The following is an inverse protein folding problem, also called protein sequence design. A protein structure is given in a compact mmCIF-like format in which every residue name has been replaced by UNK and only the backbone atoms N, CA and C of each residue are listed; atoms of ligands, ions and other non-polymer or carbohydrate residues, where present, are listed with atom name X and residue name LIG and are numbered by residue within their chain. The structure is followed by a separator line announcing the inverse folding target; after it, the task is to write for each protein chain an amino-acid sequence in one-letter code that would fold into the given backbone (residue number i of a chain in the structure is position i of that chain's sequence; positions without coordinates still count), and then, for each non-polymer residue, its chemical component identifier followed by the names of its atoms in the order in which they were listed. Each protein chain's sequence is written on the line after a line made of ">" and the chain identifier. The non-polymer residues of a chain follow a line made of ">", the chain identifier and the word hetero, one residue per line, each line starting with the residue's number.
data_IF_470181870233
#
_entry.id   IF_470181870233
#
_cell.length_a   1.000
_cell.length_b   1.000
_cell.length_c   1.000
_cell.angle_alpha   90.00
_cell.angle_beta   90.00
_cell.angle_gamma   90.00
#
_symmetry.space_group_name_H-M   'P 1'
#
loop_
_entity.id
_entity.type
_entity.pdbx_description
1 polymer ?
#
# COMPACT_ATOMS: atom_id res chain seq x y z
N UNK A 1 34.12 36.42 -6.71
CA UNK A 1 34.04 34.91 -7.70
C UNK A 1 34.37 33.93 -6.90
N UNK A 2 35.64 34.30 -6.30
CA UNK A 2 36.41 32.73 -5.10
C UNK A 2 35.77 32.21 -4.17
N UNK A 3 34.88 33.14 -3.72
CA UNK A 3 33.53 32.16 -2.46
C UNK A 3 32.48 31.53 -2.98
N UNK A 4 32.24 31.74 -4.41
CA UNK A 4 31.30 30.83 -4.89
C UNK A 4 31.48 29.63 -5.62
N UNK A 5 32.60 29.73 -6.36
CA UNK A 5 33.43 28.40 -6.58
C UNK A 5 33.59 27.41 -5.29
N UNK A 6 34.38 28.03 -4.16
CA UNK A 6 34.53 27.04 -2.82
C UNK A 6 32.96 26.81 -2.56
N UNK A 7 31.86 27.19 -2.77
CA UNK A 7 30.55 26.81 -2.12
C UNK A 7 30.27 25.48 -3.09
N UNK A 8 30.51 26.01 -4.22
CA UNK A 8 29.84 25.19 -5.40
C UNK A 8 30.77 23.74 -5.23
N UNK A 9 32.42 23.70 -4.91
CA UNK A 9 33.11 22.80 -4.65
C UNK A 9 32.50 21.77 -3.57
N UNK A 10 32.61 22.33 -2.48
CA UNK A 10 31.60 22.08 -0.96
C UNK A 10 30.58 20.95 -1.45
N UNK A 11 30.12 21.86 -1.76
CA UNK A 11 28.37 21.42 -2.57
C UNK A 11 28.59 20.07 -3.23
N UNK A 12 28.91 20.04 -4.09
CA UNK A 12 29.52 18.82 -4.67
C UNK A 12 30.29 17.89 -4.24
N UNK A 13 31.22 17.90 -2.96
CA UNK A 13 31.32 17.08 -2.79
C UNK A 13 30.97 16.50 -2.04
N UNK A 14 29.64 17.38 -0.48
CA UNK A 14 29.10 16.36 0.26
C UNK A 14 27.64 15.84 -0.63
N UNK A 15 27.52 16.60 -2.07
CA UNK A 15 26.24 15.73 -2.43
C UNK A 15 27.32 14.06 -3.10
N UNK A 16 28.17 13.87 -3.57
CA UNK A 16 29.15 13.03 -3.88
C UNK A 16 29.36 12.00 -1.97
N UNK A 17 29.70 12.25 -0.97
CA UNK A 17 29.54 11.30 -0.02
C UNK A 17 28.46 11.04 -0.01
N UNK A 18 27.28 11.97 0.25
CA UNK A 18 26.13 11.68 0.77
C UNK A 18 25.53 10.24 -0.51
N UNK A 19 25.72 10.56 -1.64
CA UNK A 19 25.52 9.21 -2.49
C UNK A 19 25.97 8.24 -2.72
N UNK A 20 27.51 8.28 -2.46
CA UNK A 20 28.31 7.26 -2.37
C UNK A 20 27.89 6.30 -0.77
N UNK A 21 27.87 6.98 0.77
CA UNK A 21 27.86 6.21 1.88
C UNK A 21 26.90 6.46 2.28
N UNK A 22 25.20 6.56 1.57
CA UNK A 22 24.37 6.75 2.20
C UNK A 22 22.83 6.43 1.40
N UNK A 23 23.41 6.83 -0.07
CA UNK A 23 22.11 6.40 -0.91
C UNK A 23 22.79 5.08 -2.07
N UNK A 24 24.05 4.38 -2.23
CA UNK A 24 24.60 3.49 -2.67
C UNK A 24 24.14 2.39 -1.58
N UNK A 25 24.04 2.21 -0.32
CA UNK A 25 23.81 0.76 0.45
C UNK A 25 22.27 1.09 0.40
N UNK A 26 21.75 1.72 0.94
CA UNK A 26 19.90 1.99 0.61
C UNK A 26 19.43 1.28 -0.54
N UNK A 27 20.03 1.42 -1.82
CA UNK A 27 19.79 1.04 -3.01
C UNK A 27 19.99 -0.06 -2.94
N UNK A 28 21.51 -0.74 -2.72
CA UNK A 28 21.77 -2.32 -2.32
C UNK A 28 20.92 -3.44 -1.34
N UNK A 29 20.02 -2.55 0.02
CA UNK A 29 19.27 -2.94 0.76
C UNK A 29 18.09 -3.26 -0.03
N UNK A 30 17.30 -2.21 -0.63
CA UNK A 30 16.15 -2.37 -1.49
C UNK A 30 16.27 -3.23 -2.87
N UNK A 31 17.21 -3.44 -3.36
CA UNK A 31 17.41 -4.45 -4.57
C UNK A 31 17.55 -5.83 -4.17
N UNK A 32 18.36 -6.17 -2.75
CA UNK A 32 17.98 -7.24 -1.88
C UNK A 32 16.44 -7.97 -1.44
N UNK A 33 16.13 -6.70 -1.00
CA UNK A 33 14.42 -6.81 -0.29
C UNK A 33 13.60 -7.31 -1.40
N UNK A 34 13.60 -7.17 -2.38
CA UNK A 34 13.30 -7.37 -3.87
C UNK A 34 13.27 -8.71 -4.11
N UNK A 35 14.19 -8.33 -3.94
CA UNK A 35 15.25 -10.72 -4.83
C UNK A 35 14.45 -11.32 -3.64
N UNK A 36 14.48 -10.70 -2.12
CA UNK A 36 14.14 -11.70 -1.70
C UNK A 36 12.57 -11.92 -1.47
N UNK A 37 11.43 -10.52 -1.69
CA UNK A 37 10.30 -10.77 -1.61
C UNK A 37 9.83 -11.29 -2.81
N UNK A 38 10.33 -11.56 -4.35
CA UNK A 38 10.35 -12.28 -5.62
C UNK A 38 10.05 -13.86 -5.37
N UNK A 39 11.26 -14.31 -4.34
CA UNK A 39 11.60 -15.48 -4.22
C UNK A 39 10.77 -16.15 -3.28
N UNK A 40 10.20 -15.02 -2.01
CA UNK A 40 9.09 -15.55 -1.26
C UNK A 40 7.72 -16.14 -2.00
N UNK A 41 7.58 -15.17 -2.80
CA UNK A 41 6.02 -15.17 -3.94
C UNK A 41 6.30 -16.29 -4.59
N UNK A 42 7.49 -16.42 -5.33
CA UNK A 42 8.13 -17.90 -5.92
C UNK A 42 7.57 -18.89 -5.20
N UNK A 43 7.96 -18.95 -4.08
CA UNK A 43 8.33 -20.48 -3.01
C UNK A 43 6.89 -20.49 -2.48
N UNK A 44 5.79 -19.48 -2.92
CA UNK A 44 4.20 -19.90 -2.43
C UNK A 44 4.36 -19.82 -1.28
N UNK A 45 5.17 -19.18 -0.25
CA UNK A 45 5.10 -18.58 1.40
C UNK A 45 4.16 -17.51 1.57
N UNK A 46 4.32 -16.79 0.48
CA UNK A 46 3.49 -15.58 0.71
C UNK A 46 1.71 -15.99 0.56
N UNK A 47 1.59 -16.79 -0.35
CA UNK A 47 0.28 -17.49 -0.17
C UNK A 47 -0.30 -18.10 1.20
N UNK A 48 0.73 -18.77 1.78
CA UNK A 48 0.19 -19.44 3.31
C UNK A 48 -0.47 -18.16 4.37
N UNK A 49 0.78 -17.54 4.06
CA UNK A 49 0.91 -16.08 5.17
C UNK A 49 -0.74 -15.22 4.90
N UNK A 50 -1.01 -15.07 3.39
CA UNK A 50 -2.25 -14.78 3.29
C UNK A 50 -3.83 -15.70 4.06
N UNK A 51 -3.28 -16.89 3.41
CA UNK A 51 -4.24 -17.42 4.31
C UNK A 51 -4.22 -17.52 5.72
N UNK A 52 -3.38 -17.86 6.30
CA UNK A 52 -3.24 -17.78 7.84
C UNK A 52 -4.26 -16.51 8.17
N UNK A 53 -4.02 -15.11 7.75
CA UNK A 53 -4.41 -14.09 8.47
C UNK A 53 -5.51 -13.46 7.97
N UNK A 54 -5.93 -14.03 6.70
CA UNK A 54 -7.38 -14.14 6.01
C UNK A 54 -8.08 -14.06 7.05
N UNK A 55 -8.84 -15.13 7.43
CA UNK A 55 -9.59 -15.35 8.79
C UNK A 55 -9.44 -13.97 9.56
N UNK A 56 -8.43 -13.82 10.20
CA UNK A 56 -8.17 -12.90 11.52
C UNK A 56 -8.36 -11.22 10.46
N UNK A 57 -8.10 -11.22 9.44
CA UNK A 57 -8.40 -9.56 8.87
C UNK A 57 -10.00 -9.84 8.47
N UNK A 58 -11.31 -10.51 8.02
CA UNK A 58 -12.60 -10.82 7.71
C UNK A 58 -13.32 -9.66 8.73
N UNK A 59 -12.97 -9.72 10.16
CA UNK A 59 -14.10 -9.19 10.68
C UNK A 59 -13.65 -7.32 10.63
N UNK A 60 -12.22 -6.94 10.09
CA UNK A 60 -12.00 -5.69 9.98
C UNK A 60 -12.40 -5.53 8.34
N UNK A 61 -13.14 -5.85 7.55
CA UNK A 61 -13.89 -5.70 5.81
C UNK A 61 -12.76 -6.00 5.10
N UNK A 62 -11.71 -6.73 5.49
CA UNK A 62 -10.97 -6.83 4.25
C UNK A 62 -11.10 -8.26 4.08
N UNK A 63 -10.28 -8.78 2.47
CA UNK A 63 -10.62 -10.07 1.89
C UNK A 63 -9.04 -10.21 2.06
N UNK A 64 -8.52 -11.31 1.31
CA UNK A 64 -7.40 -12.06 1.51
C UNK A 64 -6.78 -11.02 0.07
N UNK A 65 -7.73 -11.12 -0.75
CA UNK A 65 -6.86 -10.12 -1.72
C UNK A 65 -6.27 -8.52 -1.21
N UNK A 66 -7.08 -8.04 -0.25
CA UNK A 66 -6.73 -7.18 0.29
C UNK A 66 -5.61 -6.79 1.35
N UNK A 67 -5.69 -7.75 1.97
CA UNK A 67 -4.29 -8.83 2.11
C UNK A 67 -2.77 -8.71 1.69
N UNK A 68 -2.89 -9.24 0.49
CA UNK A 68 -1.71 -9.51 -0.35
C UNK A 68 -1.55 -7.64 -0.84
N UNK A 69 -2.17 -6.55 -0.94
CA UNK A 69 -2.31 -5.53 -1.35
C UNK A 69 -1.37 -4.78 -0.24
N UNK A 70 -1.77 -4.91 1.00
CA UNK A 70 -1.03 -4.33 2.12
C UNK A 70 0.18 -4.85 2.44
N UNK A 71 0.25 -6.01 2.14
CA UNK A 71 1.82 -6.64 2.01
C UNK A 71 2.85 -6.47 0.84
N UNK A 72 2.17 -5.77 -0.32
CA UNK A 72 3.01 -5.23 -1.31
C UNK A 72 3.31 -4.21 -1.50
N UNK A 73 2.65 -3.33 -0.79
CA UNK A 73 2.63 -1.84 -0.20
C UNK A 73 4.32 -1.88 0.92
N UNK A 74 3.51 -2.57 1.38
CA UNK A 74 5.03 -2.60 2.88
C UNK A 74 6.32 -3.24 2.38
N UNK A 75 6.07 -4.02 1.63
CA UNK A 75 7.53 -4.69 0.86
C UNK A 75 7.71 -4.89 -0.41
N UNK A 76 7.23 -4.46 -0.97
CA UNK A 76 7.14 -4.39 -2.30
C UNK A 76 7.88 -3.08 -3.74
N UNK A 77 6.69 -2.02 -3.37
CA UNK A 77 6.66 -0.41 -3.67
C UNK A 77 5.43 -0.29 -3.58
N UNK A 78 5.12 1.18 -3.49
CA UNK A 78 3.99 1.82 -3.58
C UNK A 78 3.06 1.84 -4.50
N UNK A 79 3.34 1.32 -5.51
CA UNK A 79 2.20 0.73 -7.26
C UNK A 79 2.29 -0.44 -7.23
N UNK A 80 3.04 -1.47 -6.73
CA UNK A 80 2.68 -3.24 -6.55
C UNK A 80 1.31 -3.13 -5.95
N UNK A 81 0.00 -2.51 -5.26
CA UNK A 81 -0.98 -2.65 -4.61
C UNK A 81 -1.93 -2.39 -6.01
N UNK A 82 -1.54 -1.65 -6.68
CA UNK A 82 -2.17 -0.98 -8.19
C UNK A 82 -3.21 -1.74 -8.88
N UNK A 83 -2.61 -2.93 -9.49
CA UNK A 83 -3.21 -4.34 -9.85
C UNK A 83 -3.81 -5.39 -9.32
N UNK A 84 -3.28 -4.95 -8.12
CA UNK A 84 -4.48 -5.78 -7.26
C UNK A 84 -5.66 -5.37 -6.95
N UNK A 85 -5.56 -4.00 -6.25
CA UNK A 85 -6.89 -3.43 -6.18
C UNK A 85 -8.32 -3.38 -7.65
N UNK A 86 -7.26 -3.23 -8.55
CA UNK A 86 -7.91 -3.74 -9.72
C UNK A 86 -8.40 -4.97 -10.57
N UNK A 87 -7.42 -5.74 -9.71
CA UNK A 87 -8.25 -7.47 -9.91
C UNK A 87 -9.22 -7.44 -8.63
N UNK A 88 -9.06 -6.80 -8.07
CA UNK A 88 -10.71 -6.80 -6.54
C UNK A 88 -11.96 -6.25 -7.33
N UNK A 89 -11.51 -5.00 -7.99
CA UNK A 89 -13.03 -4.45 -8.50
C UNK A 89 -13.29 -5.38 -10.15
N UNK A 90 -12.29 -5.74 -10.45
CA UNK A 90 -12.49 -7.21 -11.95
C UNK A 90 -13.17 -8.14 -11.57
N UNK A 91 -12.74 -8.59 -10.16
CA UNK A 91 -13.83 -9.81 -9.62
C UNK A 91 -15.08 -9.32 -9.02
N UNK A 92 -15.51 -8.02 -8.97
CA UNK A 92 -17.24 -8.00 -8.37
C UNK A 92 -16.82 -7.80 -7.13
N UNK A 93 -15.76 -7.04 -6.56
CA UNK A 93 -15.62 -7.02 -4.87
C UNK A 93 -16.25 -5.89 -4.52
N UNK A 94 -17.45 -5.96 -3.45
CA UNK A 94 -18.21 -4.72 -3.32
C UNK A 94 -17.18 -3.47 -3.21
N UNK A 95 -17.66 -2.39 -3.33
CA UNK A 95 -16.57 -0.89 -3.25
C UNK A 95 -16.64 -0.97 -1.98
N UNK A 96 -17.65 -1.25 -0.95
CA UNK A 96 -17.25 -1.38 0.23
C UNK A 96 -15.83 -1.82 0.86
N UNK A 97 -15.38 -2.82 0.29
CA UNK A 97 -14.40 -3.76 0.86
C UNK A 97 -13.02 -3.17 -0.13
N UNK A 98 -13.15 -2.59 -1.63
CA UNK A 98 -12.18 -2.00 -2.12
C UNK A 98 -12.03 -0.94 -1.54
N UNK A 99 -12.98 -0.02 -1.13
CA UNK A 99 -12.46 1.15 0.01
C UNK A 99 -11.69 1.11 1.06
N UNK A 100 -12.17 0.10 1.96
CA UNK A 100 -11.65 -0.59 2.95
C UNK A 100 -10.22 -1.36 2.69
N UNK A 101 -9.34 -1.51 1.78
CA UNK A 101 -8.65 -2.08 0.72
C UNK A 101 -7.50 -1.40 1.08
N UNK A 102 -8.22 0.12 -0.14
CA UNK A 102 -7.39 0.93 -0.05
C UNK A 102 -6.94 2.14 0.86
N UNK A 103 -7.88 2.09 1.72
CA UNK A 103 -7.50 3.17 3.32
C UNK A 103 -6.52 2.46 3.82
N UNK A 104 -6.55 0.73 3.83
CA UNK A 104 -5.78 0.11 4.64
C UNK A 104 -4.29 0.40 3.83
N UNK A 105 -4.34 -0.09 2.33
CA UNK A 105 -3.32 -0.06 1.53
C UNK A 105 -2.63 1.58 1.84
N UNK A 106 -3.42 3.14 1.74
CA UNK A 106 -2.39 4.53 1.86
C UNK A 106 -2.31 4.11 3.54
N UNK A 107 -3.11 3.92 4.10
CA UNK A 107 -2.28 4.04 6.22
C UNK A 107 -0.87 3.76 6.00
N UNK A 108 -0.85 2.04 5.39
CA UNK A 108 0.39 1.27 5.39
C UNK A 108 1.87 1.84 4.33
N UNK A 109 1.21 2.86 3.58
CA UNK A 109 2.31 3.83 2.56
C UNK A 109 3.80 3.80 3.56
N UNK A 110 3.56 4.72 4.36
CA UNK A 110 4.89 4.77 5.07
C UNK A 110 5.77 3.35 5.13
N UNK A 111 5.06 2.51 5.63
CA UNK A 111 6.18 1.19 5.97
C UNK A 111 6.96 0.92 4.82
N UNK A 112 6.79 1.39 3.65
CA UNK A 112 7.67 0.88 1.97
C UNK A 112 9.19 1.92 2.91
N UNK A 113 9.27 3.28 3.46
CA UNK A 113 10.05 3.90 3.64
C UNK A 113 10.95 2.87 4.77
N UNK A 114 10.67 2.25 5.52
CA UNK A 114 11.09 1.65 7.05
C UNK A 114 12.26 0.85 6.43
N UNK A 115 12.34 0.26 5.12
CA UNK A 115 13.83 -0.34 5.15
C UNK A 115 15.00 0.54 4.83
N UNK A 116 14.71 1.13 3.53
CA UNK A 116 15.85 2.59 3.59
C UNK A 116 15.83 3.33 4.98
N UNK A 117 15.36 3.28 5.55
CA UNK A 117 15.35 3.95 7.01
C UNK A 117 15.89 3.26 8.10
N UNK A 118 15.81 1.98 8.20
CA UNK A 118 16.36 1.39 9.08
C UNK A 118 17.75 1.04 8.93
N UNK A 119 18.59 1.78 7.82
CA UNK A 119 19.95 1.53 7.84
C UNK A 119 20.37 2.78 8.34
N UNK A 120 19.60 3.59 8.55
CA UNK A 120 19.82 5.04 9.40
C UNK A 120 19.65 4.52 11.04
N UNK A 121 19.31 3.46 11.43
CA UNK A 121 19.15 2.94 12.30
C UNK A 121 17.83 3.23 13.12
N UNK A 122 16.35 3.29 12.76
CA UNK A 122 15.46 3.36 12.73
C UNK A 122 14.80 1.69 13.13
N UNK A 123 14.17 2.34 14.45
CA UNK A 123 13.38 0.62 14.90
C UNK A 123 12.28 0.35 14.27
N UNK A 124 12.90 -0.39 12.64
CA UNK A 124 11.87 -1.16 12.06
C UNK A 124 10.69 -1.50 12.57
N UNK A 125 10.97 -2.78 13.33
CA UNK A 125 9.78 -3.77 13.73
C UNK A 125 8.80 -2.87 14.37
N UNK A 126 9.04 -1.57 15.41
CA UNK A 126 7.99 -1.08 15.82
C UNK A 126 7.35 0.17 15.39
N UNK A 127 8.13 0.51 14.30
CA UNK A 127 7.00 1.04 12.68
C UNK A 127 6.65 0.19 11.80
N UNK A 128 7.04 -0.88 11.93
CA UNK A 128 6.04 -1.51 10.93
C UNK A 128 4.51 -2.28 11.85
N UNK A 129 4.49 -2.50 12.76
CA UNK A 129 3.59 -2.69 13.71
C UNK A 129 2.89 -1.94 13.98
N UNK A 130 2.92 -0.53 14.07
CA UNK A 130 2.26 0.72 13.90
C UNK A 130 1.68 1.10 12.64
N UNK A 131 2.33 0.53 11.60
CA UNK A 131 2.18 1.00 10.41
C UNK A 131 0.89 -0.17 9.78
N UNK A 132 0.99 -1.20 10.95
CA UNK A 132 0.00 -2.11 10.20
C UNK A 132 -1.35 -2.14 11.28
N UNK A 133 -1.32 -1.72 12.49
CA UNK A 133 -2.25 -1.59 13.09
C UNK A 133 -2.57 -0.25 12.52
N UNK A 134 -2.77 1.15 12.02
CA UNK A 134 -2.58 1.94 11.60
C UNK A 134 -3.63 1.77 10.20
N UNK A 135 -3.09 0.50 9.29
CA UNK A 135 -4.23 0.27 8.20
C UNK A 135 -5.54 -0.76 8.70
N UNK A 136 -4.98 -1.41 9.74
CA UNK A 136 -6.42 -1.95 10.11
C UNK A 136 -7.20 -1.25 10.26
N UNK A 137 -6.54 -0.04 11.39
CA UNK A 137 -7.55 0.68 12.05
C UNK A 137 -8.70 1.69 11.16
N UNK A 138 -7.76 1.92 9.74
CA UNK A 138 -7.94 2.87 8.92
C UNK A 138 -9.07 1.65 7.75
N UNK A 139 -8.61 0.79 7.57
CA UNK A 139 -9.75 -0.19 6.89
C UNK A 139 -11.04 -0.55 8.02
N UNK A 140 -11.09 -0.32 9.02
CA UNK A 140 -12.41 -0.75 9.68
C UNK A 140 -12.77 0.70 9.74
N UNK A 141 -12.18 1.62 9.99
CA UNK A 141 -13.25 2.44 9.78
C UNK A 141 -13.83 2.94 8.48
N UNK A 142 -13.05 2.58 7.80
CA UNK A 142 -13.75 2.80 6.15
C UNK A 142 -15.02 1.98 6.24
N UNK A 143 -14.80 0.86 6.65
CA UNK A 143 -15.34 -0.38 6.35
C UNK A 143 -17.10 -0.16 6.74
N UNK A 144 -16.44 0.33 8.27
CA UNK A 144 -17.89 0.52 8.92
C UNK A 144 -18.63 1.70 8.94
N UNK A 145 -18.05 3.04 8.69
CA UNK A 145 -18.51 4.05 8.78
C UNK A 145 -19.18 4.70 7.05
N UNK A 146 -17.92 4.45 6.21
CA UNK A 146 -18.04 4.94 4.33
C UNK A 146 -18.97 3.81 3.56
N UNK A 147 -18.56 2.82 4.64
CA UNK A 147 -19.14 1.53 3.56
C UNK A 147 -21.00 1.43 4.09
N UNK A 148 -21.27 2.08 4.25
CA UNK A 148 -23.37 2.57 5.14
C UNK A 148 -23.52 3.25 3.86
N UNK A 149 -22.62 4.42 3.66
CA UNK A 149 -22.48 6.02 2.72
C UNK A 149 -22.52 4.91 1.73
N UNK A 150 -21.45 4.61 0.89
CA UNK A 150 -21.30 3.92 -0.37
C UNK A 150 -22.49 2.68 -0.62
N UNK A 151 -23.22 2.44 0.26
CA UNK A 151 -24.11 1.20 -0.30
C UNK A 151 -25.48 1.98 -0.69
N UNK A 152 -25.44 3.05 -0.47
CA UNK A 152 -26.60 3.93 -0.34
C UNK A 152 -26.77 5.12 -1.77
N UNK A 153 -25.35 4.92 -2.39
CA UNK A 153 -25.38 5.68 -3.09
C UNK A 153 -25.29 5.22 -4.62
N UNK A 154 -24.84 3.64 -4.20
CA UNK A 154 -24.67 2.56 -5.40
C UNK A 154 -25.95 2.20 -5.85
N UNK A 155 -26.97 2.05 -4.35
CA UNK A 155 -28.46 1.83 -5.07
C UNK A 155 -29.03 3.03 -5.80
N UNK A 156 -28.65 4.50 -4.92
CA UNK A 156 -29.37 5.83 -5.86
C UNK A 156 -29.05 5.53 -7.46
N UNK A 157 -27.70 5.65 -7.85
CA UNK A 157 -27.40 5.34 -8.82
C UNK A 157 -27.97 4.45 -9.66
N UNK A 158 -28.17 2.93 -9.57
CA UNK A 158 -28.91 2.41 -10.34
C UNK A 158 -30.71 2.00 -10.44
N UNK A 159 -30.92 2.78 -9.51
CA UNK A 159 -32.43 2.85 -9.58
C UNK A 159 -32.73 4.33 -10.60
N UNK A 160 -31.08 5.04 -10.82
CA UNK A 160 -31.67 6.60 -11.43
C UNK A 160 -31.62 5.73 -13.03
N UNK A 161 -30.75 5.31 -13.48
CA UNK A 161 -30.32 4.01 -14.30
C UNK A 161 -31.95 3.06 -14.51
N UNK A 162 -32.39 2.64 -14.25
CA UNK A 162 -33.50 1.96 -14.23
C UNK A 162 -34.82 2.44 -14.37
N UNK A 163 -34.58 3.78 -13.83
CA UNK A 163 -35.76 4.79 -14.13
C UNK A 163 -35.58 5.23 -15.61
N UNK A 164 -33.96 6.08 -15.94
CA UNK A 164 -33.75 5.79 -17.25
C UNK A 164 -34.24 5.57 -18.31
N UNK A 165 -33.67 3.96 -18.46
CA UNK A 165 -34.03 3.02 -19.57
C UNK A 165 -35.78 2.64 -19.12
N UNK A 166 -36.60 3.08 -18.43
CA UNK A 166 -38.10 2.43 -18.26
C UNK A 166 -38.39 3.64 -19.11
N UNK A 167 -38.17 4.91 -19.01
CA UNK A 167 -38.81 6.05 -19.59
C UNK A 167 -38.63 5.72 -21.70
N UNK A 168 -37.20 5.54 -21.94
CA UNK A 168 -36.66 5.51 -22.74
C UNK A 168 -37.98 4.40 -24.09
N UNK A 169 -38.62 3.47 -23.58
CA UNK A 169 -39.17 2.82 -24.48
C UNK A 169 -41.11 2.62 -24.30
N UNK A 170 -41.25 4.04 -24.20
CA UNK A 170 -42.29 4.62 -24.38
C UNK A 170 -42.23 5.62 -25.62
#
# INVERSE_FOLDING_TARGET
>A
MEGVIEVVLHAGRDAVDVSLYTLLPIMVVVVVMMILLRLLEASGILDRVIRLVSPAAKPFGLTGIAVLAMVQISFVSFVAPLPTLALMEDRGTSDRHLAAALAAVLAMAPANALFPLAVLGLHSGETLLLSALGGIAAASVTYWLLGRSLSNTSQAVSDFERQASGNSRC
#
